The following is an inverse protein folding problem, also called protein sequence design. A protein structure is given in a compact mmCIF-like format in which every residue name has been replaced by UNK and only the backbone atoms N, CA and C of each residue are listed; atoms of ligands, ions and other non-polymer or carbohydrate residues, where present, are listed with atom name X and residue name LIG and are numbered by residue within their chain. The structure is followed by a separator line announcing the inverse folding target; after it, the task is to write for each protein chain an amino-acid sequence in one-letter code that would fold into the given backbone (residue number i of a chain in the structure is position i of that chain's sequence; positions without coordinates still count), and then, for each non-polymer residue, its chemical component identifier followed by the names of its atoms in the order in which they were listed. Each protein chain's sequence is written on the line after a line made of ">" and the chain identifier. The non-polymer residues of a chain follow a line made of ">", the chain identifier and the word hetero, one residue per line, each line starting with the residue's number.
data_IF_138795368108
#
_entry.id   IF_138795368108
#
_cell.length_a   1.000
_cell.length_b   1.000
_cell.length_c   1.000
_cell.angle_alpha   90.00
_cell.angle_beta   90.00
_cell.angle_gamma   90.00
#
_symmetry.space_group_name_H-M   'P 1'
#
loop_
_entity.id
_entity.type
_entity.pdbx_description
1 polymer ?
#
# COMPACT_ATOMS: atom_id res chain seq x y z
N UNK A 1 -8.54 2.49 -6.19
CA UNK A 1 -7.34 1.98 -7.18
C UNK A 1 -7.36 0.95 -7.75
N UNK A 2 -7.56 -0.35 -7.60
CA UNK A 2 -7.10 -1.34 -8.67
C UNK A 2 -7.82 -1.37 -9.92
N UNK A 3 -9.31 -0.42 -10.08
CA UNK A 3 -10.05 -0.33 -11.27
C UNK A 3 -8.89 0.46 -12.23
N UNK A 4 -8.47 1.41 -11.71
CA UNK A 4 -7.80 2.92 -12.37
C UNK A 4 -6.53 1.88 -12.89
N UNK A 5 -5.92 1.30 -11.99
CA UNK A 5 -4.34 1.02 -12.51
C UNK A 5 -5.40 -0.55 -13.52
N UNK A 6 -5.70 -1.10 -14.06
CA UNK A 6 -6.20 -2.11 -14.80
C UNK A 6 -6.71 -1.60 -16.05
N UNK A 7 -7.31 -0.42 -15.73
CA UNK A 7 -7.71 0.41 -17.19
C UNK A 7 -6.73 1.33 -18.08
N UNK A 8 -5.53 1.75 -16.96
CA UNK A 8 -4.52 2.33 -17.35
C UNK A 8 -3.24 1.56 -18.34
N UNK A 9 -3.04 0.09 -17.24
CA UNK A 9 -2.33 -0.64 -17.53
C UNK A 9 -3.03 -1.48 -19.15
N UNK A 10 -4.01 -1.72 -19.27
CA UNK A 10 -4.98 -2.60 -20.47
C UNK A 10 -4.76 -1.40 -21.61
N UNK A 11 -4.22 -0.19 -21.60
CA UNK A 11 -4.46 0.93 -22.09
C UNK A 11 -5.91 1.20 -22.73
N UNK A 12 -6.94 0.79 -22.54
CA UNK A 12 -8.33 1.83 -22.18
C UNK A 12 -8.08 2.93 -22.37
N UNK A 13 -7.96 3.58 -21.03
CA UNK A 13 -7.44 5.41 -20.69
C UNK A 13 -6.19 5.59 -21.01
N UNK A 14 -5.61 6.96 -20.79
CA UNK A 14 -4.62 7.76 -20.28
C UNK A 14 -4.98 7.93 -18.69
N UNK A 15 -3.75 8.37 -17.98
CA UNK A 15 -3.55 8.28 -17.24
C UNK A 15 -4.10 10.20 -16.19
N UNK A 16 -4.26 10.64 -17.09
CA UNK A 16 -5.06 11.58 -16.47
C UNK A 16 -6.37 11.79 -16.48
N UNK A 17 -7.36 10.97 -17.69
CA UNK A 17 -8.94 10.65 -17.80
C UNK A 17 -9.06 9.49 -16.44
N UNK A 18 -7.95 8.45 -16.28
CA UNK A 18 -7.75 7.66 -15.18
C UNK A 18 -8.23 8.33 -14.15
N UNK A 19 -7.60 9.13 -13.86
CA UNK A 19 -7.55 9.60 -12.67
C UNK A 19 -8.66 10.08 -12.36
N UNK A 20 -9.51 11.28 -12.92
CA UNK A 20 -11.13 12.16 -12.86
C UNK A 20 -11.90 11.37 -13.14
N UNK A 21 -12.04 9.91 -13.88
CA UNK A 21 -13.20 9.06 -13.92
C UNK A 21 -13.13 8.35 -13.08
N UNK A 22 -12.24 7.62 -12.10
CA UNK A 22 -12.25 6.93 -11.21
C UNK A 22 -11.17 7.65 -9.45
N UNK A 23 -12.17 8.98 -9.91
CA UNK A 23 -11.37 9.98 -8.52
C UNK A 23 -10.37 9.38 -7.66
N UNK A 24 -8.72 8.92 -8.41
CA UNK A 24 -7.56 8.82 -7.50
C UNK A 24 -6.84 9.87 -8.00
N UNK A 25 -5.49 9.92 -6.84
CA UNK A 25 -4.70 11.03 -6.79
C UNK A 25 -3.19 10.30 -8.10
N UNK A 26 -3.47 11.39 -9.49
CA UNK A 26 -2.78 11.00 -10.58
C UNK A 26 -1.36 10.38 -10.49
N UNK A 27 -0.81 11.36 -9.09
CA UNK A 27 0.67 11.16 -8.41
C UNK A 27 0.63 9.53 -8.32
N UNK A 28 -0.28 8.94 -7.61
CA UNK A 28 -0.64 7.71 -6.96
C UNK A 28 -0.59 6.58 -7.69
N UNK A 29 -1.62 6.85 -8.69
CA UNK A 29 -1.74 6.58 -9.79
C UNK A 29 -0.26 6.22 -11.04
N UNK A 30 0.34 7.32 -10.95
CA UNK A 30 1.34 7.11 -12.22
C UNK A 30 2.15 5.98 -11.55
N UNK A 31 2.91 6.49 -9.80
CA UNK A 31 3.53 5.42 -9.22
C UNK A 31 3.13 4.14 -9.57
N UNK A 32 1.71 3.85 -8.94
CA UNK A 32 1.57 2.20 -9.36
C UNK A 32 1.04 1.49 -10.40
N UNK A 33 1.14 2.57 -11.69
CA UNK A 33 1.15 1.79 -12.70
C UNK A 33 2.33 1.60 -12.99
N UNK A 34 3.27 2.69 -13.01
CA UNK A 34 4.97 2.16 -13.68
C UNK A 34 5.95 1.02 -12.52
N UNK A 35 4.95 0.53 -11.61
CA UNK A 35 5.46 -0.42 -10.64
C UNK A 35 5.88 -1.96 -11.42
N UNK A 36 6.86 -2.36 -11.01
CA UNK A 36 7.17 -3.96 -11.79
C UNK A 36 6.33 -5.06 -11.32
N UNK A 37 5.45 -5.06 -10.14
CA UNK A 37 4.48 -5.42 -9.66
C UNK A 37 3.81 -5.66 -10.36
N UNK A 38 3.16 -6.75 -10.48
CA UNK A 38 2.23 -7.58 -11.41
C UNK A 38 1.16 -8.00 -10.58
N UNK A 39 1.06 -7.95 -9.38
CA UNK A 39 -0.05 -8.84 -8.65
C UNK A 39 -0.70 -7.32 -7.94
N UNK A 40 -1.55 -6.95 -8.73
CA UNK A 40 -2.63 -5.75 -8.15
C UNK A 40 -2.65 -5.78 -6.95
N UNK A 41 -3.28 -6.70 -6.32
CA UNK A 41 -3.72 -6.88 -4.79
C UNK A 41 -2.39 -6.33 -4.24
N UNK A 42 -1.56 -7.32 -4.19
CA UNK A 42 0.04 -6.68 -3.87
C UNK A 42 -0.11 -5.15 -3.93
N UNK A 43 0.03 -4.54 -5.15
CA UNK A 43 0.46 -3.22 -5.66
C UNK A 43 -0.70 -2.02 -5.01
N UNK A 44 -1.82 -2.85 -4.20
CA UNK A 44 -2.87 -1.94 -3.56
C UNK A 44 -2.91 -1.50 -2.53
N UNK A 45 -2.15 -3.03 -1.55
CA UNK A 45 -1.73 -3.31 -0.07
C UNK A 45 -0.47 -2.88 -0.05
N UNK A 46 0.24 -2.43 -1.03
CA UNK A 46 1.65 -1.90 -0.65
C UNK A 46 1.41 -0.91 0.30
N UNK A 47 1.75 -0.42 1.56
CA UNK A 47 2.20 0.77 2.30
C UNK A 47 3.23 1.77 1.76
N UNK A 48 2.66 2.92 1.45
CA UNK A 48 3.35 3.56 0.57
C UNK A 48 4.69 4.34 1.72
N UNK A 49 5.68 4.67 1.37
CA UNK A 49 6.88 5.68 2.30
C UNK A 49 8.02 3.90 2.61
N UNK A 50 8.84 4.58 3.56
CA UNK A 50 10.03 3.78 3.80
C UNK A 50 9.57 2.51 4.41
N UNK A 51 10.03 1.46 3.94
CA UNK A 51 10.27 0.39 4.06
C UNK A 51 10.24 -0.01 5.98
N UNK A 52 9.46 -1.11 6.64
CA UNK A 52 9.18 -0.99 8.10
C UNK A 52 11.66 -1.22 8.16
N UNK A 53 12.42 -0.77 9.62
CA UNK A 53 13.68 -1.25 9.75
C UNK A 53 12.96 -2.69 10.47
N UNK A 54 12.49 -2.58 11.40
CA UNK A 54 12.56 -3.86 12.07
C UNK A 54 11.91 -4.69 11.20
N UNK A 55 12.01 -6.04 10.43
CA UNK A 55 10.83 -7.01 9.67
C UNK A 55 10.15 -7.24 10.79
N UNK A 56 8.93 -7.87 10.16
CA UNK A 56 7.66 -8.90 10.61
C UNK A 56 7.88 -9.37 11.91
N UNK A 57 8.57 -10.30 11.82
CA UNK A 57 9.03 -11.20 12.80
C UNK A 57 9.07 -10.34 13.65
N UNK A 58 10.20 -9.93 13.89
CA UNK A 58 11.04 -8.83 15.16
C UNK A 58 9.84 -7.72 15.65
N UNK A 59 9.05 -7.35 14.30
CA UNK A 59 7.69 -6.33 15.26
C UNK A 59 6.81 -6.78 16.29
N UNK A 60 6.04 -7.61 15.28
CA UNK A 60 5.48 -8.72 16.26
C UNK A 60 6.02 -9.32 17.45
N UNK A 61 7.00 -9.48 17.70
CA UNK A 61 7.21 -10.00 18.80
C UNK A 61 7.52 -8.69 20.16
N UNK A 62 7.48 -7.38 19.41
CA UNK A 62 8.17 -6.04 20.22
C UNK A 62 6.76 -5.83 21.00
N UNK A 63 5.75 -5.66 19.87
CA UNK A 63 4.24 -5.89 20.34
C UNK A 63 3.87 -6.56 21.45
N UNK A 64 4.18 -7.96 20.99
CA UNK A 64 3.75 -8.53 22.40
C UNK A 64 4.45 -8.55 23.01
N UNK A 65 5.33 -8.17 23.30
CA UNK A 65 6.08 -7.70 24.52
C UNK A 65 5.69 -6.25 25.18
N UNK A 66 5.29 -5.31 24.57
CA UNK A 66 4.99 -4.49 25.07
C UNK A 66 3.74 -4.33 25.06
N UNK A 67 2.42 -5.26 25.06
CA UNK A 67 1.12 -5.21 25.08
C UNK A 67 1.16 -6.27 26.76
N UNK A 68 2.29 -7.23 27.01
CA UNK A 68 2.55 -7.63 28.40
C UNK A 68 2.86 -6.85 29.32
N UNK A 69 3.32 -5.97 29.06
CA UNK A 69 4.20 -5.28 29.88
C UNK A 69 2.93 -4.17 30.81
N UNK A 70 2.12 -3.42 29.71
CA UNK A 70 1.32 -2.93 29.49
C UNK A 70 0.02 -3.59 30.58
N UNK A 71 -0.08 -4.99 30.54
CA UNK A 71 -1.37 -5.50 31.16
C UNK A 71 -0.23 -5.68 32.73
N UNK A 72 0.72 -5.66 33.17
CA UNK A 72 1.38 -5.85 34.60
C UNK A 72 1.73 -4.84 34.98
N UNK A 73 1.51 -3.98 34.28
CA UNK A 73 2.77 -2.60 34.97
C UNK A 73 1.55 -1.08 34.82
N UNK A 74 1.13 -1.26 33.91
CA UNK A 74 0.14 -0.26 33.66
C UNK A 74 -1.33 -0.39 33.99
N UNK A 75 -1.95 -1.16 34.81
CA UNK A 75 -3.16 -1.48 34.61
C UNK A 75 -3.64 -1.55 35.80
#
# INVERSE_FOLDING_TARGET
>A
MKRAILAVRGKEMGLLRASNHFGVPKSTLKDKVNSKVKVIDKLVGCKLGRKPILGDKLENILISYCLEMEKRFMA
#
